data_IF_596465471445
#
_entry.id   IF_596465471445
#
_cell.length_a   1.000
_cell.length_b   1.000
_cell.length_c   1.000
_cell.angle_alpha   90.00
_cell.angle_beta   90.00
_cell.angle_gamma   90.00
#
_symmetry.space_group_name_H-M   'P 1'
#
loop_
_entity.id
_entity.type
_entity.pdbx_description
1 polymer ?
#
# COMPACT_ATOMS: atom_id res chain seq x y z
N UNK A 1 22.99 15.29 9.94
CA UNK A 1 22.70 14.84 8.91
C UNK A 1 21.26 15.11 8.11
N UNK A 2 20.90 16.26 8.20
CA UNK A 2 19.34 17.43 7.52
C UNK A 2 19.67 17.14 6.06
N UNK A 3 18.58 16.79 5.46
CA UNK A 3 18.48 17.30 4.15
C UNK A 3 18.68 15.94 3.02
N UNK A 4 18.80 14.94 3.15
CA UNK A 4 19.48 13.85 2.01
C UNK A 4 18.29 13.06 1.42
N UNK A 5 16.76 13.33 2.17
CA UNK A 5 15.53 12.52 1.75
C UNK A 5 14.72 13.14 1.16
N UNK A 6 14.78 14.94 1.60
CA UNK A 6 14.20 16.08 0.55
C UNK A 6 15.29 16.09 -0.76
N UNK A 7 16.61 15.91 -0.55
CA UNK A 7 17.18 16.31 -1.76
C UNK A 7 16.61 14.97 -2.86
N UNK A 8 17.21 13.62 -2.06
CA UNK A 8 16.92 12.27 -3.22
C UNK A 8 15.56 13.02 -4.30
N UNK A 9 14.37 13.05 -3.07
CA UNK A 9 13.12 13.35 -3.59
C UNK A 9 12.67 14.46 -4.76
N UNK A 10 13.36 15.67 -4.33
CA UNK A 10 13.92 16.92 -5.53
C UNK A 10 14.33 16.29 -6.78
N UNK A 11 15.51 15.41 -6.23
CA UNK A 11 16.40 15.21 -7.33
C UNK A 11 15.50 13.84 -8.22
N UNK A 12 14.38 12.79 -7.45
CA UNK A 12 13.68 12.51 -8.37
C UNK A 12 12.94 12.86 -9.11
N UNK A 13 12.13 13.79 -8.72
CA UNK A 13 11.27 14.94 -9.38
C UNK A 13 11.81 15.96 -10.16
N UNK A 14 12.93 16.00 -10.42
CA UNK A 14 13.49 16.58 -10.97
C UNK A 14 14.63 16.21 -11.89
N UNK A 15 14.97 15.12 -11.73
CA UNK A 15 15.51 14.04 -12.94
C UNK A 15 14.33 13.58 -13.44
N UNK A 16 13.03 13.25 -13.72
CA UNK A 16 11.89 12.91 -14.07
C UNK A 16 11.09 14.28 -15.00
N UNK A 17 11.55 15.16 -14.03
CA UNK A 17 11.69 16.62 -14.86
C UNK A 17 12.47 17.11 -16.48
N UNK A 18 13.57 16.75 -16.52
CA UNK A 18 14.08 16.74 -16.88
C UNK A 18 14.56 15.90 -18.37
N UNK A 19 13.37 14.82 -18.18
CA UNK A 19 13.41 13.95 -19.85
C UNK A 19 12.03 14.69 -20.52
N UNK A 20 11.89 16.20 -20.79
CA UNK A 20 10.76 16.58 -21.34
C UNK A 20 10.81 16.55 -22.92
N UNK A 21 9.49 16.18 -22.76
CA UNK A 21 8.71 16.45 -24.25
C UNK A 21 7.10 16.92 -23.60
N UNK A 22 6.89 17.89 -23.92
CA UNK A 22 6.06 18.88 -23.70
C UNK A 22 4.37 18.31 -23.50
N UNK A 23 4.54 17.81 -22.09
CA UNK A 23 3.35 17.62 -21.28
C UNK A 23 3.36 17.63 -19.74
N UNK A 24 1.88 18.43 -19.83
CA UNK A 24 1.33 18.94 -18.27
C UNK A 24 2.15 18.11 -17.43
N UNK A 25 2.88 19.13 -17.04
CA UNK A 25 3.65 19.11 -15.00
C UNK A 25 2.59 18.88 -14.22
N UNK A 26 2.35 17.24 -14.09
CA UNK A 26 1.71 17.18 -12.73
C UNK A 26 2.90 17.19 -11.58
N UNK A 27 2.77 18.43 -11.12
CA UNK A 27 3.31 18.75 -10.07
C UNK A 27 3.01 18.04 -8.60
N UNK A 28 3.09 17.25 -7.85
CA UNK A 28 2.99 16.72 -6.24
C UNK A 28 3.22 17.73 -5.47
N UNK A 29 2.19 18.58 -5.23
CA UNK A 29 2.11 19.37 -4.28
C UNK A 29 2.63 19.20 -2.83
N UNK A 30 3.93 19.11 -2.54
CA UNK A 30 3.93 18.61 -1.78
C UNK A 30 4.11 19.26 -0.20
N UNK A 31 3.50 20.63 0.14
CA UNK A 31 3.19 21.29 1.02
C UNK A 31 1.96 20.86 1.22
N UNK A 32 0.73 20.25 0.11
CA UNK A 32 -0.92 20.08 0.19
C UNK A 32 -0.84 18.62 0.60
N UNK A 33 0.15 17.54 -0.20
CA UNK A 33 -0.48 16.06 -0.43
C UNK A 33 -0.03 15.79 1.18
N UNK A 34 1.16 16.23 1.63
CA UNK A 34 1.87 15.61 2.54
C UNK A 34 2.16 15.92 4.31
N UNK A 35 2.18 15.45 5.28
CA UNK A 35 1.88 15.39 7.05
C UNK A 35 3.68 16.14 6.47
N UNK A 36 3.70 16.81 6.78
CA UNK A 36 5.01 17.76 7.46
C UNK A 36 5.50 16.90 8.42
N UNK A 37 5.71 15.58 8.38
CA UNK A 37 6.29 14.81 10.20
C UNK A 37 7.43 14.57 9.79
N UNK A 38 8.67 15.70 10.43
CA UNK A 38 9.61 15.04 10.68
C UNK A 38 9.94 14.07 11.62
N UNK A 39 10.34 13.18 11.64
CA UNK A 39 10.38 12.23 12.43
C UNK A 39 11.75 12.13 13.10
N UNK A 40 11.80 12.16 14.36
CA UNK A 40 13.06 11.90 15.03
C UNK A 40 13.65 10.82 14.15
N UNK A 41 14.90 10.63 14.23
CA UNK A 41 15.51 9.09 13.84
C UNK A 41 15.65 8.31 15.57
N UNK A 42 14.88 7.50 15.94
CA UNK A 42 15.12 6.84 16.45
C UNK A 42 15.84 5.32 16.17
N UNK A 43 16.99 5.08 16.98
CA UNK A 43 18.14 3.53 17.40
C UNK A 43 16.78 2.85 17.29
N UNK A 44 15.84 2.32 16.67
CA UNK A 44 15.32 0.86 16.62
C UNK A 44 15.47 -0.24 17.09
N UNK A 45 17.27 -0.19 16.80
CA UNK A 45 17.94 -1.97 16.74
C UNK A 45 17.54 -1.56 18.74
N UNK A 46 18.16 -0.87 19.20
CA UNK A 46 18.05 -0.98 21.06
C UNK A 46 16.73 -1.53 21.02
N UNK A 47 16.06 -0.81 20.90
CA UNK A 47 13.96 -1.15 21.30
C UNK A 47 14.25 -2.31 20.96
N UNK A 48 14.09 -2.90 19.65
CA UNK A 48 13.76 -4.21 19.32
C UNK A 48 14.32 -5.24 19.78
N UNK A 49 15.86 -5.33 20.01
CA UNK A 49 16.48 -6.35 20.72
C UNK A 49 15.53 -6.41 22.04
N UNK A 50 14.90 -5.88 22.72
CA UNK A 50 14.51 -5.41 24.38
C UNK A 50 13.05 -6.56 24.43
N UNK A 51 12.47 -6.00 23.06
CA UNK A 51 11.19 -6.46 22.72
C UNK A 51 11.16 -7.98 22.27
N UNK A 52 12.42 -8.87 21.16
CA UNK A 52 12.17 -9.64 21.01
C UNK A 52 12.49 -10.51 22.26
N UNK A 53 13.48 -10.32 23.53
CA UNK A 53 13.85 -10.83 24.66
C UNK A 53 12.31 -10.60 25.53
N UNK A 54 11.00 -10.05 25.04
CA UNK A 54 9.95 -9.76 26.03
C UNK A 54 9.78 -9.06 27.17
N UNK A 55 10.92 -8.15 27.05
CA UNK A 55 11.04 -7.38 28.04
C UNK A 55 10.36 -5.68 27.27
N UNK A 56 8.82 -6.11 27.18
CA UNK A 56 8.27 -4.60 26.54
C UNK A 56 8.11 -3.21 27.38
N UNK A 57 8.54 -3.78 28.86
CA UNK A 57 8.62 -2.46 29.44
C UNK A 57 9.82 -1.52 29.70
N UNK A 58 11.14 -2.24 29.42
CA UNK A 58 12.05 -1.75 29.37
C UNK A 58 12.10 -1.02 28.03
N UNK A 59 12.15 -1.78 26.69
CA UNK A 59 12.06 -1.45 25.72
C UNK A 59 11.34 -0.14 25.37
N UNK A 60 9.67 -0.12 26.18
CA UNK A 60 9.11 1.29 25.87
C UNK A 60 9.63 2.60 26.52
N UNK A 61 10.76 2.27 27.66
CA UNK A 61 11.19 3.19 28.63
C UNK A 61 12.25 3.70 28.08
N UNK A 62 13.26 2.89 27.08
CA UNK A 62 14.19 3.40 26.67
C UNK A 62 13.19 4.15 24.82
N UNK A 63 12.31 3.51 24.27
CA UNK A 63 12.06 4.18 23.25
C UNK A 63 11.32 5.52 23.87
N UNK A 64 10.97 6.01 25.05
CA UNK A 64 10.32 7.11 25.57
C UNK A 64 11.73 8.44 26.12
N UNK A 65 12.90 7.27 26.55
CA UNK A 65 13.80 8.10 26.99
C UNK A 65 14.49 8.99 25.55
N UNK A 66 14.64 7.86 24.31
CA UNK A 66 15.37 8.60 23.16
C UNK A 66 14.26 9.59 22.41
N UNK A 67 13.27 9.18 22.97
CA UNK A 67 12.01 10.33 22.28
C UNK A 67 12.21 11.31 22.43
N UNK A 68 12.09 11.92 24.00
CA UNK A 68 12.09 12.62 24.68
C UNK A 68 14.05 13.71 24.74
N UNK A 69 14.81 12.81 24.48
CA UNK A 69 15.92 13.49 24.30
C UNK A 69 16.04 14.38 23.01
N UNK A 70 14.82 13.97 22.09
CA UNK A 70 14.99 14.11 20.45
C UNK A 70 13.91 15.49 20.28
N UNK A 71 12.69 15.71 21.26
CA UNK A 71 12.14 16.23 21.51
C UNK A 71 11.83 17.96 21.46
N UNK A 72 13.45 18.07 22.87
CA UNK A 72 13.59 18.84 23.44
C UNK A 72 14.57 20.20 21.99
N UNK A 73 14.87 18.77 21.08
CA UNK A 73 15.58 19.56 19.68
C UNK A 73 13.92 20.32 18.63
N UNK A 74 13.26 19.24 18.88
CA UNK A 74 12.12 19.76 17.46
C UNK A 74 11.24 20.92 18.26
N UNK A 75 10.52 22.01 18.20
CA UNK A 75 10.50 23.42 18.17
C UNK A 75 8.96 23.22 17.98
N UNK A 76 8.69 21.61 16.77
CA UNK A 76 7.20 21.25 16.28
C UNK A 76 6.51 20.28 17.25
N UNK A 77 5.20 20.49 17.58
CA UNK A 77 4.73 19.74 18.73
C UNK A 77 4.57 18.20 17.71
N UNK A 78 5.31 17.20 17.69
CA UNK A 78 5.42 15.75 17.39
C UNK A 78 4.95 15.44 18.28
N UNK A 79 3.69 14.77 18.00
CA UNK A 79 2.42 13.63 18.59
C UNK A 79 3.47 13.01 18.97
N UNK A 80 4.12 12.42 20.04
CA UNK A 80 4.69 11.71 20.54
C UNK A 80 3.62 10.30 20.90
N UNK A 81 2.70 10.62 21.58
CA UNK A 81 1.83 9.30 21.82
C UNK A 81 1.64 8.71 20.64
N UNK A 82 1.47 9.28 19.61
CA UNK A 82 0.81 9.00 18.28
C UNK A 82 2.40 7.93 17.84
N UNK A 83 3.32 8.40 17.92
CA UNK A 83 4.34 7.48 17.65
C UNK A 83 4.38 6.23 18.24
N UNK A 84 4.70 6.57 19.63
CA UNK A 84 4.59 5.46 20.98
C UNK A 84 2.96 4.36 20.25
N UNK A 85 2.29 4.78 20.23
CA UNK A 85 0.90 4.36 20.06
C UNK A 85 1.44 3.02 18.97
N UNK A 86 2.07 3.37 17.83
CA UNK A 86 2.21 2.83 16.60
C UNK A 86 3.06 1.77 16.85
N UNK A 87 4.49 2.05 17.15
CA UNK A 87 5.49 1.06 18.03
C UNK A 87 4.55 0.12 18.91
N UNK A 88 3.90 0.48 19.72
CA UNK A 88 3.41 -0.49 20.30
C UNK A 88 2.14 -1.48 19.88
N UNK A 89 1.33 -0.95 18.68
CA UNK A 89 0.43 -1.35 17.98
C UNK A 89 1.69 -2.79 17.24
N UNK A 90 2.28 -2.29 16.95
CA UNK A 90 3.09 -3.23 15.76
C UNK A 90 3.42 -4.55 16.74
N UNK A 91 4.10 -4.57 18.07
CA UNK A 91 4.39 -5.46 19.22
C UNK A 91 3.21 -6.18 19.38
N UNK A 92 2.20 -5.53 19.81
CA UNK A 92 0.74 -6.02 19.98
C UNK A 92 0.41 -7.09 19.09
N UNK A 93 0.23 -6.42 17.92
CA UNK A 93 -0.18 -7.12 16.79
C UNK A 93 0.89 -8.50 16.07
N UNK A 94 2.24 -8.42 16.42
CA UNK A 94 2.85 -9.82 16.27
C UNK A 94 2.76 -10.90 17.32
N UNK A 95 2.78 -10.00 18.86
CA UNK A 95 2.89 -10.85 19.73
C UNK A 95 0.86 -11.35 19.94
N UNK A 96 -0.55 -11.13 19.15
CA UNK A 96 -1.38 -10.96 19.00
C UNK A 96 -1.48 -12.65 17.64
N UNK A 97 -0.53 -12.15 17.37
CA UNK A 97 -0.28 -13.38 15.82
C UNK A 97 0.53 -14.98 16.23
N UNK A 98 1.07 -14.75 17.29
CA UNK A 98 2.07 -15.41 17.70
C UNK A 98 3.38 -15.43 16.88
N UNK A 99 3.72 -14.39 16.42
CA UNK A 99 4.58 -14.14 15.20
C UNK A 99 6.21 -14.04 15.81
N UNK A 100 6.70 -14.81 16.25
CA UNK A 100 7.85 -14.87 16.41
C UNK A 100 9.04 -13.68 15.25
N UNK A 101 9.46 -12.85 15.81
CA UNK A 101 10.20 -11.98 14.65
C UNK A 101 11.72 -12.27 15.44
N UNK A 102 12.64 -12.46 14.66
CA UNK A 102 13.59 -12.14 15.01
C UNK A 102 14.58 -12.13 13.67
N UNK A 103 15.13 -10.66 14.24
CA UNK A 103 16.21 -9.87 12.81
C UNK A 103 16.98 -10.36 12.34
N UNK A 104 17.88 -11.72 13.30
CA UNK A 104 18.89 -12.01 12.89
C UNK A 104 19.21 -13.21 11.85
N UNK A 105 17.86 -13.75 11.68
CA UNK A 105 17.88 -15.00 11.12
C UNK A 105 16.14 -14.06 10.11
N UNK A 106 16.13 -13.77 9.10
CA UNK A 106 14.98 -13.98 8.13
C UNK A 106 15.45 -15.09 6.98
N UNK A 107 14.52 -15.94 7.72
CA UNK A 107 14.27 -16.88 6.74
C UNK A 107 12.86 -17.33 5.78
N UNK A 108 12.10 -16.22 5.97
CA UNK A 108 10.98 -16.85 5.61
C UNK A 108 10.01 -15.21 5.26
N UNK A 109 9.07 -15.54 4.56
CA UNK A 109 8.77 -14.29 3.44
C UNK A 109 7.92 -13.27 4.43
N UNK A 110 7.34 -13.51 5.39
CA UNK A 110 6.77 -12.73 6.70
C UNK A 110 7.56 -11.90 7.55
N UNK A 111 8.70 -12.85 8.08
CA UNK A 111 9.34 -11.83 8.44
C UNK A 111 10.59 -10.87 7.77
N UNK A 112 10.59 -11.37 6.73
CA UNK A 112 11.05 -10.13 5.96
C UNK A 112 10.52 -9.05 5.44
N UNK A 113 8.90 -8.89 5.02
CA UNK A 113 7.88 -8.25 4.90
C UNK A 113 7.92 -7.48 6.47
N UNK A 114 7.88 -8.04 7.52
CA UNK A 114 7.74 -6.91 9.10
C UNK A 114 8.77 -6.53 9.15
N UNK A 115 10.44 -6.40 8.66
CA UNK A 115 11.16 -6.07 8.73
C UNK A 115 11.37 -4.24 7.63
N UNK A 116 10.90 -5.22 6.42
CA UNK A 116 10.30 -3.88 5.69
C UNK A 116 9.63 -3.10 6.14
N UNK A 117 8.79 -3.19 6.93
CA UNK A 117 7.69 -2.78 7.56
C UNK A 117 8.41 -1.42 8.94
N UNK A 118 9.83 -2.11 9.43
CA UNK A 118 9.92 -1.58 10.71
C UNK A 118 11.14 -0.43 10.33
N UNK A 119 11.92 -0.69 9.25
CA UNK A 119 13.15 -0.15 8.69
C UNK A 119 13.05 0.33 7.60
N UNK A 120 11.99 0.06 6.97
CA UNK A 120 11.89 0.97 5.17
C UNK A 120 11.04 1.53 5.30
N UNK A 121 10.25 2.29 5.96
CA UNK A 121 8.67 2.55 5.84
C UNK A 121 9.96 4.16 5.40
N UNK A 122 9.10 4.47 4.36
CA UNK A 122 9.55 5.45 3.68
C UNK A 122 8.72 6.94 3.13
N UNK A 123 8.91 7.87 2.91
CA UNK A 123 7.83 9.01 2.54
C UNK A 123 7.13 8.33 1.11
N UNK A 124 8.25 8.12 0.15
CA UNK A 124 7.78 7.60 -0.94
C UNK A 124 6.61 6.62 -0.88
N UNK A 125 6.74 5.54 0.14
CA UNK A 125 5.86 4.41 0.11
C UNK A 125 4.61 4.67 0.85
N UNK A 126 4.77 5.93 1.65
CA UNK A 126 3.13 6.21 1.57
C UNK A 126 2.72 7.08 0.63
N UNK A 127 3.23 7.86 -0.13
CA UNK A 127 2.82 8.40 -1.36
C UNK A 127 1.99 7.14 -2.30
N UNK A 128 3.04 6.30 -2.41
CA UNK A 128 2.78 5.10 -3.50
C UNK A 128 1.51 4.04 -3.08
N UNK A 129 1.58 4.26 -1.46
CA UNK A 129 0.16 3.24 -1.14
C UNK A 129 -0.71 4.17 -0.75
N UNK A 130 -1.03 5.33 -0.89
CA UNK A 130 -2.15 6.04 -0.66
C UNK A 130 -3.54 6.22 -1.81
N UNK A 131 -4.86 5.61 -1.48
CA UNK A 131 -5.15 5.40 -3.01
C UNK A 131 -5.25 6.53 -3.73
N UNK A 132 -5.40 7.67 -3.42
CA UNK A 132 -5.45 9.12 -4.05
C UNK A 132 -3.67 9.52 -4.69
N UNK A 133 -2.77 9.34 -4.27
CA UNK A 133 -1.74 9.99 -4.18
C UNK A 133 -0.85 8.48 -5.33
N UNK A 134 -0.90 7.44 -5.10
CA UNK A 134 -0.59 6.38 -6.11
C UNK A 134 -1.12 6.75 -7.66
N UNK A 135 -2.29 6.93 -7.54
CA UNK A 135 -2.42 7.98 -8.87
C UNK A 135 -1.66 8.74 -9.72
N UNK A 136 -1.45 9.55 -8.80
CA UNK A 136 -0.46 11.19 -9.42
C UNK A 136 0.58 10.15 -9.46
N UNK A 137 1.49 9.22 -8.87
CA UNK A 137 2.84 8.55 -8.41
C UNK A 137 2.92 7.59 -10.11
N UNK A 138 1.80 6.78 -10.33
CA UNK A 138 1.17 6.04 -11.61
C UNK A 138 1.29 7.19 -12.81
N UNK A 139 0.87 8.38 -12.83
CA UNK A 139 0.65 8.84 -13.81
C UNK A 139 2.11 9.79 -14.06
N UNK A 140 2.61 10.22 -13.00
CA UNK A 140 3.98 10.37 -13.37
C UNK A 140 4.99 9.54 -14.20
N UNK A 141 5.03 8.27 -13.35
CA UNK A 141 5.78 7.28 -14.25
C UNK A 141 5.28 6.37 -15.26
N UNK A 142 4.20 6.99 -15.63
CA UNK A 142 3.90 6.01 -17.18
C UNK A 142 3.48 6.95 -18.26
N UNK A 143 3.54 8.42 -17.83
CA UNK A 143 2.65 9.54 -18.53
C UNK A 143 0.85 9.19 -19.03
N UNK A 144 0.72 8.37 -18.19
CA UNK A 144 -0.96 7.83 -18.84
C UNK A 144 -1.38 7.93 -17.16
N UNK A 145 -2.99 9.04 -17.37
CA UNK A 145 -3.57 8.60 -16.18
C UNK A 145 -4.54 6.76 -16.13
N UNK A 146 -3.92 6.28 -14.97
CA UNK A 146 -4.74 4.83 -14.48
C UNK A 146 -5.72 5.21 -14.11
N UNK A 147 -6.18 5.72 -13.15
CA UNK A 147 -7.25 6.28 -12.54
C UNK A 147 -8.90 6.74 -13.36
N UNK A 148 -9.17 6.77 -14.44
CA UNK A 148 -10.01 8.09 -15.02
C UNK A 148 -11.33 7.32 -14.57
N UNK A 149 -11.38 6.31 -13.95
CA UNK A 149 -12.80 5.78 -13.00
C UNK A 149 -13.16 6.50 -11.80
N UNK A 150 -11.57 7.90 -11.14
CA UNK A 150 -11.86 8.45 -10.16
C UNK A 150 -12.80 9.09 -10.51
N UNK A 151 -13.53 9.51 -9.52
CA UNK A 151 -14.74 11.03 -9.83
C UNK A 151 -14.74 12.47 -9.05
N UNK A 152 -13.93 12.12 -7.63
CA UNK A 152 -13.74 13.74 -6.92
C UNK A 152 -13.14 12.86 -5.48
N UNK A 153 -12.22 13.71 -4.75
CA UNK A 153 -11.29 13.83 -3.82
C UNK A 153 -11.93 14.96 -2.75
N UNK A 154 -11.95 14.23 -1.38
CA UNK A 154 -12.78 15.40 -0.79
C UNK A 154 -11.65 15.26 0.54
N UNK A 155 -11.21 16.26 1.53
CA UNK A 155 -10.28 16.23 2.45
C UNK A 155 -11.32 16.18 3.72
N UNK A 156 -12.48 16.64 3.78
CA UNK A 156 -13.62 16.16 5.16
C UNK A 156 -14.80 15.68 4.44
N UNK A 157 -15.47 14.76 5.57
CA UNK A 157 -16.89 14.41 4.99
C UNK A 157 -17.69 15.60 4.62
N UNK A 158 -17.53 16.72 4.89
CA UNK A 158 -18.67 18.03 5.39
C UNK A 158 -18.53 18.26 3.64
N UNK A 159 -17.43 18.29 3.25
CA UNK A 159 -17.60 18.38 1.52
C UNK A 159 -18.51 17.44 0.71
N UNK A 160 -18.55 16.23 1.22
CA UNK A 160 -19.23 15.29 0.32
C UNK A 160 -21.12 15.89 0.32
N UNK A 161 -21.06 16.04 -0.95
CA UNK A 161 -22.51 15.93 -1.72
C UNK A 161 -23.69 14.84 -1.35
N UNK A 162 -23.82 14.26 -0.40
CA UNK A 162 -24.64 12.34 -0.44
C UNK A 162 -25.48 12.50 -1.16
N UNK A 163 -26.49 13.52 -1.30
CA UNK A 163 -27.52 13.47 -2.52
C UNK A 163 -27.55 13.46 -3.80
N UNK A 164 -26.29 14.02 -4.30
CA UNK A 164 -25.50 14.12 -5.64
C UNK A 164 -24.83 12.32 -5.58
N UNK A 165 -24.52 12.05 -4.94
CA UNK A 165 -23.60 10.72 -4.90
C UNK A 165 -24.73 9.74 -5.33
N UNK A 166 -25.67 9.99 -4.49
CA UNK A 166 -27.30 8.60 -4.75
C UNK A 166 -27.84 8.86 -5.96
N UNK A 167 -27.37 10.21 -6.57
CA UNK A 167 -28.44 10.27 -8.05
C UNK A 167 -27.25 10.26 -9.16
N UNK A 168 -25.70 10.09 -8.77
CA UNK A 168 -24.77 9.47 -9.86
C UNK A 168 -24.74 7.88 -9.76
N UNK A 169 -25.01 7.38 -8.33
CA UNK A 169 -25.26 6.21 -8.06
C UNK A 169 -24.04 5.21 -8.54
N UNK A 170 -23.83 4.01 -8.08
CA UNK A 170 -22.73 2.97 -8.72
C UNK A 170 -21.73 3.40 -8.57
N UNK A 171 -21.23 4.29 -7.23
CA UNK A 171 -20.13 4.55 -7.05
C UNK A 171 -19.77 4.11 -5.51
N UNK A 172 -18.22 4.33 -4.94
CA UNK A 172 -17.92 3.47 -3.98
C UNK A 172 -16.69 4.56 -3.46
N UNK A 173 -17.32 4.67 -1.87
CA UNK A 173 -16.46 5.95 -1.05
C UNK A 173 -15.32 5.24 -0.11
N UNK A 174 -14.14 5.57 -0.25
CA UNK A 174 -13.05 4.96 0.21
C UNK A 174 -12.22 5.53 1.13
N UNK A 175 -11.76 5.66 2.31
CA UNK A 175 -10.61 6.52 2.48
C UNK A 175 -9.36 6.12 2.20
N UNK A 176 -8.34 7.64 1.69
CA UNK A 176 -7.36 7.15 0.70
C UNK A 176 -6.24 5.78 1.77
N UNK A 177 -6.06 6.37 3.17
CA UNK A 177 -4.80 5.36 3.57
C UNK A 177 -5.75 4.31 4.39
N UNK A 178 -7.02 3.97 4.15
CA UNK A 178 -7.75 2.79 4.76
C UNK A 178 -7.74 1.18 3.99
N UNK A 179 -8.14 0.11 4.50
CA UNK A 179 -8.02 -1.20 3.83
C UNK A 179 -9.20 -1.56 4.52
N UNK A 180 -10.04 -2.15 3.80
CA UNK A 180 -11.65 -2.76 3.88
C UNK A 180 -12.40 -1.91 4.13
N UNK A 181 -12.54 -0.81 3.48
CA UNK A 181 -13.39 0.37 4.41
C UNK A 181 -13.88 1.36 3.09
N UNK A 182 -14.10 0.03 1.87
CA UNK A 182 -15.25 0.98 0.89
C UNK A 182 -16.38 0.58 1.33
N UNK A 183 -17.46 2.01 1.06
CA UNK A 183 -18.79 1.80 0.83
C UNK A 183 -19.12 2.14 -0.67
N UNK A 184 -19.99 1.29 -0.87
CA UNK A 184 -20.70 1.17 -1.79
C UNK A 184 -21.81 1.95 -1.87
N UNK A 185 -22.49 2.68 -3.03
CA UNK A 185 -23.76 3.00 -3.05
C UNK A 185 -24.09 2.75 -4.26
N UNK A 186 -24.97 2.18 -4.34
CA UNK A 186 -25.82 1.29 -5.39
C UNK A 186 -26.68 1.80 -5.83
N UNK A 187 -27.60 1.89 -7.42
CA UNK A 187 -28.69 2.27 -7.87
C UNK A 187 -29.73 1.15 -7.17
N UNK A 188 -29.31 0.16 -7.35
CA UNK A 188 -30.86 -0.54 -6.82
C UNK A 188 -30.65 -1.25 -5.65
N UNK A 189 -29.88 -0.66 -4.98
CA UNK A 189 -30.13 -1.06 -2.96
C UNK A 189 -30.41 0.13 -2.60
N UNK A 190 -31.41 -0.06 -0.90
CA UNK A 190 -31.71 1.25 -0.50
C UNK A 190 -30.78 2.22 0.14
N UNK A 191 -30.61 3.29 0.09
CA UNK A 191 -29.16 3.87 0.17
C UNK A 191 -29.92 4.86 1.23
N UNK A 192 -29.11 4.83 3.14
CA UNK A 192 -29.38 5.34 3.66
C UNK A 192 -28.57 6.54 4.08
N UNK A 193 -28.56 7.71 3.76
CA UNK A 193 -27.74 8.48 4.01
C UNK A 193 -27.07 8.50 5.26
N UNK A 194 -27.73 8.59 6.23
CA UNK A 194 -27.26 8.58 8.26
C UNK A 194 -26.44 7.53 8.16
N UNK A 195 -26.62 6.43 7.74
CA UNK A 195 -26.14 5.43 8.18
C UNK A 195 -24.70 5.15 6.89
N UNK A 196 -24.76 5.60 5.68
CA UNK A 196 -23.45 6.20 4.88
C UNK A 196 -22.60 6.89 5.62
N UNK A 197 -22.74 8.18 6.16
CA UNK A 197 -22.06 9.26 6.40
C UNK A 197 -21.53 8.70 8.03
N UNK A 198 -22.08 8.22 8.88
CA UNK A 198 -21.32 7.01 10.11
C UNK A 198 -20.71 6.13 9.65
N UNK A 199 -21.01 5.33 8.90
CA UNK A 199 -20.02 4.45 8.47
C UNK A 199 -18.71 5.22 8.19
N UNK A 200 -18.69 6.33 7.13
CA UNK A 200 -17.76 6.71 6.59
C UNK A 200 -16.72 7.26 7.87
N UNK A 201 -17.52 8.36 8.62
CA UNK A 201 -17.24 9.00 9.88
C UNK A 201 -16.58 8.00 10.66
N UNK A 202 -16.60 6.38 10.88
CA UNK A 202 -15.87 5.80 11.49
C UNK A 202 -14.70 5.46 10.73
N UNK A 203 -14.87 5.20 9.56
CA UNK A 203 -13.70 4.57 9.04
C UNK A 203 -12.64 5.71 8.77
N UNK A 204 -12.93 7.15 8.94
CA UNK A 204 -12.19 8.20 8.31
C UNK A 204 -11.47 8.62 9.77
N UNK A 205 -12.11 8.53 10.84
CA UNK A 205 -11.28 9.10 12.14
C UNK A 205 -10.65 7.59 12.62
N UNK A 206 -11.17 6.75 12.01
CA UNK A 206 -9.77 5.65 12.95
C UNK A 206 -8.47 5.64 12.27
N UNK A 207 -8.08 5.56 13.03
CA UNK A 207 -6.15 5.29 12.98
C UNK A 207 -6.07 3.71 12.38
N UNK A 208 -6.09 4.00 10.91
CA UNK A 208 -5.89 2.54 10.36
C UNK A 208 -4.32 1.99 10.32
N UNK A 209 -3.33 3.09 10.58
CA UNK A 209 -1.52 2.82 11.31
C UNK A 209 -1.74 1.96 12.34
N UNK A 210 -2.64 2.39 13.45
CA UNK A 210 -2.73 2.04 14.87
C UNK A 210 -3.20 0.37 14.79
N UNK A 211 -4.21 0.09 13.86
CA UNK A 211 -4.64 -1.53 13.81
C UNK A 211 -3.44 -2.23 12.79
N UNK A 212 -3.09 -2.03 11.57
CA UNK A 212 -2.02 -2.45 10.98
C UNK A 212 -1.40 -1.56 11.27
N UNK A 213 0.07 -1.69 11.75
CA UNK A 213 1.28 -0.77 11.62
C UNK A 213 2.04 -0.59 10.50
N UNK A 214 1.14 0.17 9.92
CA UNK A 214 2.62 0.25 8.62
C UNK A 214 2.57 1.89 8.69
N UNK A 215 3.93 2.12 8.87
CA UNK A 215 4.21 3.61 9.68
C UNK A 215 4.38 4.36 8.29
N UNK A 216 4.75 4.12 7.17
CA UNK A 216 4.35 5.05 5.58
C UNK A 216 3.05 5.27 5.64
N UNK A 217 1.90 5.26 6.07
CA UNK A 217 0.97 5.77 5.68
C UNK A 217 0.60 6.84 6.75
N UNK A 218 1.84 6.95 7.99
CA UNK A 218 1.87 8.77 8.73
C UNK A 218 2.17 9.70 7.59
N UNK A 219 2.29 9.35 6.51
CA UNK A 219 3.58 10.89 5.34
C UNK A 219 2.10 11.21 4.42
N UNK A 220 0.92 10.60 4.71
CA UNK A 220 -0.11 11.38 3.70
C UNK A 220 -0.90 11.87 4.01
N UNK A 221 -1.43 12.91 3.60
CA UNK A 221 -2.87 13.19 4.70
C UNK A 221 -3.99 12.40 4.03
N UNK A 222 -4.76 12.21 5.29
CA UNK A 222 -6.12 11.27 4.54
C UNK A 222 -6.98 12.22 3.81
N UNK A 223 -7.63 11.43 3.34
CA UNK A 223 -8.76 11.95 2.20
C UNK A 223 -10.20 10.71 1.45
N UNK A 224 -11.11 11.49 1.67
CA UNK A 224 -12.11 9.99 0.83
C UNK A 224 -11.75 10.21 -0.77
N UNK A 225 -11.57 9.25 -1.17
CA UNK A 225 -12.06 8.88 -2.26
C UNK A 225 -13.13 8.63 -3.14
N UNK A 226 -13.45 9.01 -4.02
CA UNK A 226 -14.81 8.36 -4.71
C UNK A 226 -14.46 8.10 -5.97
N UNK A 227 -14.53 7.18 -6.53
CA UNK A 227 -14.72 6.53 -7.62
C UNK A 227 -15.95 5.35 -8.19
N UNK A 228 -16.23 5.50 -9.45
CA UNK A 228 -16.99 4.35 -10.13
C UNK A 228 -16.98 3.13 -10.01
N UNK A 229 -17.55 2.34 -9.65
CA UNK A 229 -17.85 0.94 -9.82
C UNK A 229 -17.50 0.27 -11.05
N UNK A 230 -16.91 -0.60 -11.50
CA UNK A 230 -16.72 -1.67 -12.75
C UNK A 230 -17.79 -2.48 -12.68
N UNK A 231 -18.94 -2.56 -13.43
CA UNK A 231 -19.54 -3.42 -13.76
C UNK A 231 -19.88 -3.77 -15.41
N UNK A 232 -19.80 -5.46 -15.51
CA UNK A 232 -20.23 -6.23 -14.51
C UNK A 232 -18.88 -6.52 -14.01
N UNK A 233 -18.51 -6.80 -12.70
CA UNK A 233 -17.76 -7.24 -11.96
C UNK A 233 -17.57 -8.32 -12.58
N UNK A 234 -17.72 -9.33 -13.42
CA UNK A 234 -17.17 -10.28 -13.74
C UNK A 234 -16.55 -10.11 -14.69
N UNK A 235 -16.26 -8.83 -15.45
CA UNK A 235 -15.18 -8.29 -16.56
C UNK A 235 -14.00 -7.54 -16.12
N UNK A 236 -13.93 -7.60 -14.83
CA UNK A 236 -13.05 -6.97 -13.72
C UNK A 236 -12.16 -8.13 -13.55
N UNK A 237 -10.62 -8.08 -14.00
CA UNK A 237 -9.83 -9.22 -13.09
C UNK A 237 -8.60 -8.30 -12.44
N UNK A 238 -8.43 -8.57 -11.96
CA UNK A 238 -7.06 -8.03 -10.96
C UNK A 238 -5.60 -8.93 -11.13
N UNK A 239 -4.55 -8.01 -11.61
CA UNK A 239 -3.69 -8.79 -11.91
C UNK A 239 -2.30 -8.45 -10.16
N UNK A 240 -1.72 -9.06 -9.84
CA UNK A 240 -0.95 -8.44 -8.49
C UNK A 240 0.34 -9.22 -8.78
N UNK A 241 1.44 -8.56 -9.38
CA UNK A 241 2.95 -8.84 -9.88
C UNK A 241 3.19 -8.16 -8.40
N UNK A 242 4.35 -9.83 -7.86
CA UNK A 242 5.05 -9.64 -6.48
C UNK A 242 6.76 -9.73 -7.00
N UNK A 243 7.05 -7.96 -6.39
CA UNK A 243 8.33 -7.83 -7.17
C UNK A 243 9.10 -8.51 -5.58
N UNK A 244 9.85 -9.04 -5.97
CA UNK A 244 11.12 -8.68 -4.60
C UNK A 244 12.48 -9.01 -5.43
N UNK A 245 13.47 -7.78 -4.66
CA UNK A 245 14.41 -7.28 -5.37
C UNK A 245 14.72 -6.74 -6.84
N UNK A 246 13.05 -6.52 -7.10
CA UNK A 246 13.35 -5.56 -8.70
C UNK A 246 12.78 -6.57 -9.74
N UNK A 247 12.90 -7.97 -9.04
CA UNK A 247 12.34 -8.96 -10.10
C UNK A 247 10.37 -9.32 -9.93
N UNK A 248 9.91 -9.70 -10.48
CA UNK A 248 8.91 -10.09 -10.52
C UNK A 248 9.03 -11.55 -9.73
N UNK A 249 8.61 -12.29 -9.24
CA UNK A 249 8.32 -13.79 -8.24
C UNK A 249 7.03 -14.16 -8.17
N UNK A 250 6.24 -13.59 -8.15
CA UNK A 250 4.61 -14.84 -8.20
C UNK A 250 3.57 -13.16 -9.19
N UNK A 251 3.26 -13.97 -9.72
CA UNK A 251 1.78 -12.72 -10.23
C UNK A 251 0.83 -13.65 -10.04
N UNK A 252 -0.45 -13.27 -9.21
CA UNK A 252 -1.53 -13.66 -8.83
C UNK A 252 -2.70 -12.94 -9.60
N UNK A 253 -3.30 -13.48 -9.54
CA UNK A 253 -5.21 -13.19 -10.67
C UNK A 253 -5.97 -13.33 -9.69
N UNK A 254 -6.92 -12.40 -9.27
CA UNK A 254 -7.89 -12.05 -9.07
C UNK A 254 -9.22 -12.04 -10.01
N UNK A 255 -10.27 -12.78 -10.05
CA UNK A 255 -11.53 -13.47 -11.23
C UNK A 255 -12.70 -13.46 -10.40
N UNK A 256 -13.46 -13.11 -10.85
CA UNK A 256 -14.78 -14.11 -10.77
C UNK A 256 -15.33 -14.43 -11.70
N UNK A 257 -15.47 -15.98 -11.30
CA UNK A 257 -16.12 -17.16 -12.21
C UNK A 257 -17.20 -17.82 -11.54
N UNK A 258 -17.97 -17.79 -12.23
CA UNK A 258 -19.26 -18.38 -11.66
C UNK A 258 -20.17 -17.64 -10.51
N UNK A 259 -20.26 -16.47 -10.20
CA UNK A 259 -19.93 -16.11 -9.12
C UNK A 259 -19.44 -16.14 -7.69
N UNK A 260 -18.14 -17.03 -8.31
CA UNK A 260 -16.97 -17.12 -6.68
C UNK A 260 -16.27 -16.24 -7.11
N UNK A 261 -15.47 -15.48 -6.09
CA UNK A 261 -14.37 -15.16 -6.14
C UNK A 261 -12.89 -15.72 -6.52
N UNK A 262 -12.31 -16.11 -7.12
CA UNK A 262 -11.22 -16.67 -7.02
C UNK A 262 -9.80 -16.38 -7.54
N UNK A 263 -8.73 -17.13 -7.01
CA UNK A 263 -7.31 -16.74 -6.95
C UNK A 263 -6.82 -17.81 -7.89
N UNK A 264 -6.00 -17.24 -8.69
CA UNK A 264 -5.08 -18.07 -9.36
C UNK A 264 -3.20 -17.37 -9.69
N UNK A 265 -2.52 -18.29 -9.54
CA UNK A 265 -0.89 -18.06 -9.20
C UNK A 265 -0.40 -18.58 -10.20
N UNK A 266 0.57 -17.50 -10.89
CA UNK A 266 1.37 -17.95 -12.06
C UNK A 266 2.99 -17.10 -11.79
N UNK A 267 3.96 -17.91 -12.39
CA UNK A 267 5.27 -17.71 -12.18
C UNK A 267 5.33 -16.60 -13.11
N UNK A 268 6.43 -15.60 -13.34
CA UNK A 268 6.93 -14.68 -13.90
C UNK A 268 6.57 -14.59 -15.47
N UNK A 269 6.75 -15.79 -16.08
CA UNK A 269 6.23 -15.71 -17.54
C UNK A 269 4.83 -16.44 -17.74
N UNK A 270 4.08 -16.61 -16.57
CA UNK A 270 2.66 -16.43 -16.90
C UNK A 270 2.47 -17.78 -17.04
N UNK A 271 3.20 -18.70 -16.81
CA UNK A 271 2.95 -20.26 -16.70
C UNK A 271 2.07 -20.78 -15.16
N UNK A 272 1.03 -21.76 -15.16
CA UNK A 272 0.26 -21.50 -14.04
C UNK A 272 1.45 -22.30 -12.94
N UNK A 273 1.69 -21.75 -11.86
CA UNK A 273 2.38 -22.55 -10.50
C UNK A 273 1.72 -23.47 -10.32
N UNK A 274 2.63 -24.58 -9.41
CA UNK A 274 2.17 -25.86 -8.88
C UNK A 274 1.08 -26.23 -8.30
N UNK A 275 0.77 -24.84 -7.81
CA UNK A 275 -0.71 -24.67 -6.60
C UNK A 275 -1.68 -25.21 -7.22
N UNK A 276 -2.38 -25.96 -7.58
CA UNK A 276 -3.44 -26.21 -8.47
C UNK A 276 -4.60 -25.88 -7.96
N UNK A 277 -5.25 -25.11 -7.34
CA UNK A 277 -6.56 -24.87 -6.27
C UNK A 277 -7.74 -24.79 -7.23
N UNK A 278 -7.28 -24.69 -8.67
CA UNK A 278 -8.81 -24.01 -9.38
C UNK A 278 -8.33 -24.09 -10.87
N UNK A 279 -9.33 -25.22 -11.07
CA UNK A 279 -9.78 -25.55 -12.90
C UNK A 279 -10.62 -24.29 -13.11
N UNK A 280 -9.83 -23.94 -14.53
CA UNK A 280 -11.20 -23.31 -15.21
C UNK A 280 -10.99 -22.00 -15.63
N UNK A 281 -9.88 -21.20 -14.75
CA UNK A 281 -9.47 -19.87 -15.63
C UNK A 281 -7.84 -19.98 -16.63
N UNK A 282 -7.66 -20.09 -17.54
CA UNK A 282 -7.02 -19.75 -18.15
C UNK A 282 -6.12 -17.76 -18.78
N UNK A 283 -5.09 -17.50 -18.20
CA UNK A 283 -4.73 -16.26 -18.49
C UNK A 283 -4.31 -16.28 -20.01
N UNK A 284 -4.20 -17.41 -20.84
CA UNK A 284 -3.93 -17.14 -22.09
C UNK A 284 -5.24 -16.64 -22.78
N UNK A 285 -6.43 -16.48 -22.51
CA UNK A 285 -7.70 -15.95 -22.48
C UNK A 285 -7.67 -14.18 -23.38
N UNK A 286 -6.63 -13.66 -22.40
CA UNK A 286 -5.87 -11.87 -22.17
C UNK A 286 -4.93 -12.24 -23.62
N UNK A 287 -5.44 -11.27 -24.84
CA UNK A 287 -4.81 -10.73 -25.52
C UNK A 287 -2.70 -10.63 -25.27
N UNK A 288 -1.99 -11.23 -25.86
CA UNK A 288 -0.68 -10.90 -25.43
C UNK A 288 -0.39 -9.44 -24.80
N UNK A 289 -0.87 -8.55 -26.04
CA UNK A 289 -0.61 -7.36 -25.77
C UNK A 289 -0.70 -6.39 -24.72
N UNK A 290 -2.19 -6.92 -23.92
CA UNK A 290 -2.35 -6.90 -23.08
C UNK A 290 -1.61 -6.91 -21.29
N UNK A 291 -1.15 -8.26 -21.54
CA UNK A 291 0.22 -9.18 -20.87
C UNK A 291 1.05 -8.07 -20.81
N UNK A 292 1.31 -7.95 -21.88
CA UNK A 292 2.73 -7.50 -22.09
C UNK A 292 3.06 -5.95 -21.45
N UNK A 293 1.91 -5.07 -21.56
CA UNK A 293 1.20 -3.89 -20.74
C UNK A 293 1.12 -3.89 -19.51
N UNK A 294 0.32 -4.76 -18.98
CA UNK A 294 0.37 -5.00 -17.50
C UNK A 294 1.87 -5.10 -16.56
N UNK A 295 2.27 -5.86 -17.67
CA UNK A 295 3.77 -6.19 -17.40
C UNK A 295 4.79 -4.96 -17.29
N UNK A 296 4.75 -4.14 -18.35
CA UNK A 296 5.44 -3.30 -17.92
C UNK A 296 5.04 -2.18 -17.65
N UNK A 297 3.94 -1.75 -16.84
CA UNK A 297 3.80 -1.16 -16.30
C UNK A 297 4.07 -1.38 -15.19
N UNK A 298 3.38 -2.49 -14.19
CA UNK A 298 4.32 -3.30 -12.91
C UNK A 298 5.80 -3.43 -13.00
N UNK A 299 6.48 -3.54 -13.76
CA UNK A 299 7.87 -2.92 -13.84
C UNK A 299 8.36 -1.82 -13.80
N UNK A 300 7.38 -1.12 -14.30
CA UNK A 300 8.07 0.86 -14.40
C UNK A 300 7.26 1.10 -13.13
N UNK A 301 6.47 1.18 -12.58
CA UNK A 301 5.47 0.99 -11.09
C UNK A 301 6.61 0.38 -9.90
N UNK A 302 7.41 -0.67 -9.92
CA UNK A 302 8.16 -0.97 -9.25
C UNK A 302 9.33 -0.52 -8.92
N UNK A 303 10.14 0.85 -9.57
CA UNK A 303 11.52 0.65 -10.27
C UNK A 303 11.99 1.41 -8.29
N UNK A 304 11.47 2.26 -8.38
CA UNK A 304 11.90 2.84 -6.83
C UNK A 304 11.86 2.29 -5.32
N UNK A 305 11.21 1.03 -5.50
CA UNK A 305 11.31 -0.09 -4.58
C UNK A 305 11.67 -1.08 -4.69
N UNK A 306 13.32 -1.34 -4.51
CA UNK A 306 14.08 -1.98 -4.83
C UNK A 306 14.36 -3.58 -3.70
N UNK A 307 13.23 -3.35 -2.84
CA UNK A 307 13.13 -4.98 -1.51
C UNK A 307 12.14 -5.54 -2.20
N UNK A 308 10.32 -4.96 -1.70
CA UNK A 308 9.38 -5.51 -2.11
C UNK A 308 8.52 -4.41 -2.03
N UNK A 309 7.74 -4.75 -3.02
CA UNK A 309 6.44 -3.99 -3.59
C UNK A 309 5.65 -5.42 -4.03
N UNK A 310 4.27 -4.99 -4.16
CA UNK A 310 3.03 -5.67 -4.81
C UNK A 310 2.31 -4.72 -5.48
N UNK A 311 2.21 -4.75 -7.05
CA UNK A 311 1.75 -4.12 -8.04
C UNK A 311 0.45 -4.57 -8.54
N UNK A 312 -0.65 -3.64 -8.01
CA UNK A 312 -2.33 -4.70 -8.34
C UNK A 312 -2.68 -3.30 -9.59
N UNK A 313 -2.89 -4.14 -10.07
CA UNK A 313 -3.55 -3.55 -11.55
C UNK A 313 -5.27 -4.55 -11.92
N UNK A 314 -6.15 -3.63 -12.25
CA UNK A 314 -6.93 -3.79 -12.88
C UNK A 314 -6.68 -3.90 -14.21
N UNK A 315 -7.70 -5.23 -15.04
CA UNK A 315 -8.05 -4.99 -16.05
C UNK A 315 -9.41 -4.93 -16.06
N UNK A 316 -10.33 -4.33 -17.28
CA UNK A 316 -11.57 -4.41 -17.54
C UNK A 316 -11.84 -3.31 -18.54
N UNK A 317 -12.88 -4.26 -19.60
CA UNK A 317 -13.17 -3.85 -21.16
C UNK A 317 -11.78 -3.71 -22.08
N UNK A 318 -10.18 -4.43 -21.73
CA UNK A 318 -9.51 -4.36 -22.68
C UNK A 318 -8.48 -2.87 -21.87
N UNK A 319 -8.94 -2.54 -21.09
CA UNK A 319 -7.97 -1.25 -20.35
C UNK A 319 -7.67 -1.80 -18.96
N UNK A 320 -6.41 -0.95 -18.61
CA UNK A 320 -5.31 -1.17 -17.58
C UNK A 320 -5.95 0.27 -16.76
N UNK A 321 -6.17 -0.44 -15.49
CA UNK A 321 -6.27 0.55 -14.83
C UNK A 321 -5.45 -0.08 -13.23
N UNK A 322 -5.08 1.47 -11.83
CA UNK A 322 -4.50 1.16 -11.08
C UNK A 322 -5.18 0.90 -10.35
N UNK A 323 -4.92 -0.33 -9.06
CA UNK A 323 -5.72 -0.82 -8.14
C UNK A 323 -4.75 -0.13 -7.25
N UNK A 324 -3.79 -0.65 -6.64
CA UNK A 324 -2.90 -0.18 -5.66
C UNK A 324 -2.01 -0.80 -5.73
N UNK A 325 -0.88 -0.07 -4.80
CA UNK A 325 0.62 -0.29 -4.27
C UNK A 325 0.80 -0.68 -3.06
N UNK A 326 1.23 -2.02 -2.85
CA UNK A 326 1.13 -2.80 -1.48
C UNK A 326 2.84 -2.66 -1.16
N UNK A 327 2.83 -2.62 -0.15
CA UNK A 327 4.40 -2.92 0.91
C UNK A 327 4.71 -3.83 1.79
N UNK A 328 3.19 -4.31 2.44
CA UNK A 328 3.63 -4.78 3.28
C UNK A 328 1.87 -5.85 3.54
N UNK A 329 2.63 -7.03 2.66
CA UNK A 329 1.98 -7.76 2.45
C UNK A 329 1.16 -8.56 3.37
N UNK A 330 -0.26 -8.58 3.88
CA UNK A 330 -0.67 -9.02 5.25
C UNK A 330 -0.09 -8.67 6.05
N UNK A 331 0.16 -7.42 6.24
CA UNK A 331 0.70 -6.65 7.65
C UNK A 331 2.22 -7.86 8.17
N UNK A 332 2.77 -8.58 7.47
CA UNK A 332 3.54 -9.39 7.94
C UNK A 332 3.55 -10.48 8.63
N UNK A 333 1.91 -11.00 8.27
CA UNK A 333 1.57 -12.71 8.95
C UNK A 333 1.55 -13.50 7.58
N UNK A 334 2.25 -14.17 8.15
CA UNK A 334 2.39 -15.89 7.39
C UNK A 334 1.22 -15.95 5.91
N UNK A 335 1.32 -16.06 5.34
CA UNK A 335 0.90 -16.61 4.17
C UNK A 335 1.21 -17.64 2.95
N UNK A 336 -0.13 -19.16 3.36
CA UNK A 336 0.52 -20.14 3.09
C UNK A 336 1.02 -19.80 1.52
N UNK A 337 0.65 -19.24 0.43
CA UNK A 337 0.78 -18.94 -1.07
C UNK A 337 2.41 -18.48 -1.14
N UNK A 338 2.37 -17.60 -0.21
CA UNK A 338 4.40 -17.10 -0.51
C UNK A 338 4.77 -18.06 0.35
N UNK A 339 4.39 -17.99 1.48
CA UNK A 339 5.33 -19.34 2.32
C UNK A 339 5.89 -20.64 1.31
N UNK A 340 5.14 -21.27 0.31
CA UNK A 340 5.38 -22.27 -0.09
C UNK A 340 6.17 -21.93 -1.61
N UNK A 341 5.84 -21.04 -2.15
CA UNK A 341 6.34 -20.32 -3.21
C UNK A 341 7.56 -20.68 -3.26
N UNK A 342 7.95 -21.14 -4.53
CA UNK A 342 9.74 -21.44 -4.36
C UNK A 342 10.72 -20.74 -4.79
N UNK A 343 9.94 -19.43 -5.45
CA UNK A 343 10.83 -18.52 -6.15
C UNK A 343 11.02 -17.50 -5.26
N UNK A 344 9.77 -17.38 -4.07
CA UNK A 344 9.73 -16.64 -2.70
C UNK A 344 10.50 -16.30 -2.11
N UNK A 345 10.74 -17.97 -1.52
CA UNK A 345 11.40 -18.60 -0.66
C UNK A 345 13.22 -18.60 -1.35
N UNK A 346 13.57 -19.05 -2.40
CA UNK A 346 14.70 -18.35 -2.81
C UNK A 346 15.27 -16.76 -3.23
N UNK A 347 14.26 -16.18 -3.17
CA UNK A 347 14.17 -14.88 -3.32
C UNK A 347 14.91 -14.30 -1.70
N UNK A 348 13.87 -14.37 -0.73
CA UNK A 348 13.93 -14.43 0.48
C UNK A 348 15.42 -14.96 0.92
N UNK A 349 15.60 -15.83 0.96
CA UNK A 349 17.26 -16.70 1.42
C UNK A 349 18.54 -15.99 0.60
N UNK A 350 17.85 -14.85 -0.28
CA UNK A 350 19.19 -14.23 -1.25
C UNK A 350 19.01 -12.83 -1.19
N UNK A 351 17.85 -12.82 -0.22
CA UNK A 351 17.49 -11.03 0.20
C UNK A 351 18.59 -10.52 1.07
N UNK A 352 19.16 -9.76 0.86
CA UNK A 352 20.24 -8.38 1.48
C UNK A 352 19.69 -7.21 2.19
N UNK A 353 19.57 -7.29 3.29
CA UNK A 353 19.39 -6.05 4.10
C UNK A 353 19.97 -4.56 3.87
N UNK A 354 19.26 -4.03 2.59
CA UNK A 354 19.62 -3.06 2.08
C UNK A 354 19.17 -1.92 2.21
#
# INVERSE_FOLDING_TARGET
MQFKEKTEFKNISNSLVNNKSEQNNIILNYDEDMVGLEYPEINFEDIKLELINGKLLHSLYKFFQQLQSKLIYLEKEINVTRLFSYYTSRTLYLEKKKIKYDDSNIAQFYQMISWLVIHKSTQLKGIASDKYLACKYAEMKLGENLCPHRIDVYDTIEEIDFEKLIKIGNVVLKVSNGCRDNIFIRNNSPNDIEKIKQELKFHFNRDYSLLYPEFFHLYAKKRIVLERIFEPISDLFEFKYSFINREIKLISVRAFVNNDLLFFHYNPDYTPTKDKRVKGFDILQFDKEILEKLRNYAIKLSEDFPNFIRVDLYVFQNKVYLSELTFDHMNGVPDNTFEKNSAIREAVKNWKRI
#
